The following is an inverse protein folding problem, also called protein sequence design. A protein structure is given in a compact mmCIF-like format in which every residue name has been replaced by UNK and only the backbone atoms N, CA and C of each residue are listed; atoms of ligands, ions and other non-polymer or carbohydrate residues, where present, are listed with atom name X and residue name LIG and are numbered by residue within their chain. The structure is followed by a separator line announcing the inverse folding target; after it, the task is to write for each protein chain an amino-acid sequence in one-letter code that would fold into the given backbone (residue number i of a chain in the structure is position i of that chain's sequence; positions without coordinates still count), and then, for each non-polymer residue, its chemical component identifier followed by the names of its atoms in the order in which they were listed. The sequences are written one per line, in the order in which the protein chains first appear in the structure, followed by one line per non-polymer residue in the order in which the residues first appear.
data_IF_776568130850
#
_entry.id   IF_776568130850
#
_cell.length_a   1.000
_cell.length_b   1.000
_cell.length_c   1.000
_cell.angle_alpha   90.00
_cell.angle_beta   90.00
_cell.angle_gamma   90.00
#
_symmetry.space_group_name_H-M   'P 1'
#
loop_
_entity.id
_entity.type
_entity.pdbx_description
1 polymer ?
#
# COMPACT_ATOMS: atom_id res chain seq x y z
N UNK A 1 0.74 -24.33 -31.43
CA UNK A 1 0.99 -23.87 -31.35
C UNK A 1 0.90 -23.23 -29.70
N UNK A 2 1.60 -23.86 -28.64
CA UNK A 2 1.44 -23.19 -27.39
C UNK A 2 1.93 -21.25 -26.99
N UNK A 3 0.86 -20.83 -26.75
CA UNK A 3 0.89 -19.42 -26.43
C UNK A 3 1.98 -19.20 -25.05
N UNK A 4 3.20 -19.01 -25.11
CA UNK A 4 4.28 -18.91 -23.91
C UNK A 4 3.80 -17.80 -23.06
N UNK A 5 3.68 -18.54 -21.98
CA UNK A 5 3.27 -17.92 -20.81
C UNK A 5 4.49 -16.63 -20.62
N UNK A 6 4.65 -15.36 -21.16
CA UNK A 6 4.91 -14.13 -21.02
C UNK A 6 4.53 -14.06 -19.27
N UNK A 7 5.66 -14.08 -18.32
CA UNK A 7 5.14 -13.88 -17.19
C UNK A 7 4.96 -12.17 -17.19
N UNK A 8 4.46 -11.30 -16.67
CA UNK A 8 4.06 -10.57 -16.51
C UNK A 8 5.61 -9.77 -15.82
N UNK A 9 6.58 -8.58 -15.71
CA UNK A 9 8.05 -8.20 -14.86
C UNK A 9 6.68 -8.12 -13.98
N UNK A 10 7.14 -8.40 -12.51
CA UNK A 10 7.11 -8.25 -11.26
C UNK A 10 8.09 -7.84 -10.55
N UNK A 11 7.79 -7.10 -9.45
CA UNK A 11 8.95 -6.49 -8.64
C UNK A 11 8.72 -6.26 -7.29
N UNK A 12 9.28 -6.69 -5.94
CA UNK A 12 9.08 -6.88 -4.96
C UNK A 12 10.05 -5.49 -4.41
N UNK A 13 8.92 -4.99 -3.12
CA UNK A 13 9.46 -3.57 -2.46
C UNK A 13 8.99 -4.11 -0.83
N UNK A 14 10.38 -3.62 -0.56
CA UNK A 14 10.15 -3.73 1.43
C UNK A 14 9.88 -2.78 1.50
N UNK A 15 9.20 -2.31 2.49
CA UNK A 15 8.51 -1.03 2.99
C UNK A 15 8.65 -1.32 4.64
N UNK A 16 8.72 -0.13 5.47
CA UNK A 16 8.69 -0.15 7.03
C UNK A 16 7.87 1.58 7.36
N UNK A 17 7.43 1.62 8.12
CA UNK A 17 7.30 2.49 8.85
C UNK A 17 8.70 3.21 9.49
N UNK A 18 8.33 4.42 9.70
CA UNK A 18 9.76 5.15 10.22
C UNK A 18 10.65 4.60 11.34
N UNK A 19 9.89 4.45 12.32
CA UNK A 19 10.37 3.33 13.25
C UNK A 19 10.86 2.13 12.87
N UNK A 20 10.01 1.37 12.20
CA UNK A 20 10.38 0.27 11.72
C UNK A 20 9.55 -0.84 12.34
N UNK A 21 8.79 -0.34 13.23
CA UNK A 21 7.99 -1.26 14.06
C UNK A 21 7.05 -2.11 12.89
N UNK A 22 6.40 -1.65 12.28
CA UNK A 22 5.88 -1.90 10.76
C UNK A 22 6.81 -2.15 9.62
N UNK A 23 6.93 -3.53 9.15
CA UNK A 23 7.87 -3.99 8.16
C UNK A 23 6.20 -4.72 7.40
N UNK A 24 6.68 -4.44 5.75
CA UNK A 24 5.75 -5.09 4.89
C UNK A 24 6.90 -5.22 4.01
N UNK A 25 6.18 -6.30 2.68
CA UNK A 25 6.77 -6.48 1.32
C UNK A 25 5.60 -6.01 0.32
N UNK A 26 5.77 -5.14 -0.30
CA UNK A 26 4.26 -5.31 -1.51
C UNK A 26 5.29 -5.61 -2.42
N UNK A 27 4.40 -6.52 -3.84
CA UNK A 27 4.74 -7.07 -5.04
C UNK A 27 3.46 -5.95 -6.31
N UNK A 28 4.55 -5.50 -6.83
CA UNK A 28 4.06 -4.96 -8.13
C UNK A 28 4.28 -5.98 -8.95
N UNK A 29 2.86 -5.44 -10.25
CA UNK A 29 2.94 -6.35 -11.46
C UNK A 29 3.51 -5.62 -12.46
N UNK A 30 4.42 -4.70 -12.21
CA UNK A 30 5.14 -3.97 -13.02
C UNK A 30 6.26 -3.28 -11.73
N UNK A 31 7.51 -2.96 -12.48
CA UNK A 31 8.14 -2.24 -11.61
C UNK A 31 7.92 -0.62 -11.27
N UNK A 32 7.93 -0.54 -9.98
CA UNK A 32 7.44 0.94 -9.70
C UNK A 32 7.22 2.35 -10.45
N UNK A 33 9.03 2.32 -11.14
CA UNK A 33 9.41 3.35 -12.30
C UNK A 33 8.52 3.36 -13.05
N UNK A 34 7.05 2.34 -13.91
CA UNK A 34 6.28 2.10 -14.55
C UNK A 34 5.16 2.07 -14.47
N UNK A 35 4.78 1.91 -12.65
CA UNK A 35 3.48 1.60 -11.96
C UNK A 35 3.12 3.15 -11.98
N UNK A 36 1.64 2.96 -12.50
CA UNK A 36 0.86 4.09 -12.10
C UNK A 36 0.86 4.81 -10.86
N UNK A 37 1.42 5.76 -10.42
CA UNK A 37 1.48 6.51 -9.07
C UNK A 37 0.19 7.34 -9.08
N UNK A 38 -0.79 7.51 -8.13
CA UNK A 38 -1.70 8.39 -7.73
C UNK A 38 -1.79 9.42 -6.46
N UNK A 39 -1.92 10.62 -7.20
CA UNK A 39 -2.21 11.61 -5.96
C UNK A 39 -3.80 12.06 -6.30
N UNK A 40 -4.43 11.52 -5.60
CA UNK A 40 -5.98 11.75 -4.97
C UNK A 40 -5.49 13.52 -4.44
N UNK A 41 -6.84 14.04 -5.13
CA UNK A 41 -6.67 15.77 -4.20
C UNK A 41 -8.41 15.95 -2.98
N UNK A 42 -8.61 14.74 -2.45
CA UNK A 42 -9.51 14.90 -1.68
C UNK A 42 -8.87 15.28 0.00
N UNK A 43 -9.54 15.71 0.72
CA UNK A 43 -8.37 16.48 2.18
C UNK A 43 -7.79 15.86 2.99
N UNK A 44 -8.39 14.38 2.85
CA UNK A 44 -7.65 13.29 3.57
C UNK A 44 -5.99 13.11 2.80
N UNK A 45 -6.23 12.67 1.62
CA UNK A 45 -5.05 12.48 1.27
C UNK A 45 -4.32 13.39 0.99
N UNK A 46 -4.65 14.71 0.43
CA UNK A 46 -3.48 15.57 0.46
C UNK A 46 -3.01 16.27 2.28
N UNK A 47 -3.44 15.87 2.69
CA UNK A 47 -3.26 16.16 4.59
C UNK A 47 -2.20 15.13 4.92
N UNK A 48 -1.77 13.97 4.28
CA UNK A 48 -1.29 12.83 4.55
C UNK A 48 -0.43 12.77 3.38
N UNK A 49 -0.35 13.30 2.63
CA UNK A 49 0.57 13.35 1.75
C UNK A 49 1.07 12.25 1.04
N UNK A 50 -0.27 11.57 0.78
CA UNK A 50 -0.49 10.11 -0.03
C UNK A 50 0.01 10.02 -1.73
N UNK A 51 0.86 9.18 -2.15
CA UNK A 51 1.49 9.09 -3.63
C UNK A 51 0.95 7.39 -3.37
N UNK A 52 -0.42 6.70 -4.03
CA UNK A 52 -0.98 5.45 -3.61
C UNK A 52 -0.57 4.58 -5.23
N UNK A 53 0.09 3.49 -4.84
CA UNK A 53 -0.15 2.61 -5.78
C UNK A 53 -1.09 1.28 -5.24
N UNK A 54 -1.94 0.62 -6.08
CA UNK A 54 -2.75 -0.33 -6.21
C UNK A 54 -2.96 -1.53 -6.55
N UNK A 55 -1.75 -2.24 -5.69
CA UNK A 55 -1.74 -3.85 -5.70
C UNK A 55 -2.68 -4.64 -5.09
N UNK A 56 -2.77 -5.98 -5.51
CA UNK A 56 -3.42 -6.69 -5.18
C UNK A 56 -3.68 -7.28 -3.55
N UNK A 57 -4.14 -7.00 -2.99
CA UNK A 57 -4.31 -7.67 -1.19
C UNK A 57 -3.43 -8.68 -0.86
N UNK A 58 -3.23 -9.56 -1.60
CA UNK A 58 -2.46 -10.85 -1.61
C UNK A 58 -1.01 -10.42 -1.79
N UNK A 59 -0.65 -9.61 -2.79
CA UNK A 59 0.60 -9.04 -3.22
C UNK A 59 1.19 -8.25 -1.65
N UNK A 60 0.19 -7.90 -0.84
CA UNK A 60 0.94 -6.85 0.29
C UNK A 60 1.34 -7.71 1.55
N UNK A 61 2.22 -8.23 1.94
CA UNK A 61 2.81 -9.29 2.69
C UNK A 61 3.33 -8.48 4.36
N UNK A 62 2.58 -8.54 5.71
CA UNK A 62 3.07 -8.04 6.63
C UNK A 62 4.34 -8.57 7.21
N UNK A 63 4.98 -8.57 8.08
CA UNK A 63 6.25 -9.36 8.63
C UNK A 63 5.81 -9.46 10.27
N UNK A 64 6.06 -10.70 10.77
CA UNK A 64 6.04 -10.73 12.42
C UNK A 64 5.14 -10.20 13.03
N UNK A 65 4.94 -9.61 14.02
CA UNK A 65 3.76 -8.62 14.70
C UNK A 65 3.67 -7.05 13.89
N UNK A 66 3.99 -6.77 12.77
CA UNK A 66 3.81 -5.58 12.36
C UNK A 66 2.29 -5.16 12.34
N UNK A 67 1.19 -6.20 12.31
CA UNK A 67 -0.25 -5.48 12.07
C UNK A 67 -0.57 -5.10 13.73
N UNK A 68 0.16 -5.80 14.58
CA UNK A 68 -0.66 -5.63 15.79
C UNK A 68 0.14 -3.96 16.54
N UNK A 69 0.93 -3.36 15.54
CA UNK A 69 1.49 -1.99 16.24
C UNK A 69 0.93 -0.61 14.34
N UNK A 70 -0.81 -1.54 14.36
CA UNK A 70 -0.97 -0.62 13.26
C UNK A 70 -2.19 -0.02 13.60
N UNK A 71 -2.65 1.13 13.53
CA UNK A 71 -4.17 1.67 13.41
C UNK A 71 -4.60 2.41 12.27
N UNK A 72 -5.83 2.11 12.67
CA UNK A 72 -7.34 2.78 11.91
C UNK A 72 -7.45 4.20 12.03
N UNK A 73 -7.88 4.65 10.63
CA UNK A 73 -8.52 5.87 11.05
C UNK A 73 -9.64 5.59 9.92
N UNK A 74 -10.90 5.82 9.95
CA UNK A 74 -12.02 6.10 8.84
C UNK A 74 -12.65 7.30 9.13
N UNK A 75 -12.86 8.01 7.59
CA UNK A 75 -13.44 9.39 7.70
C UNK A 75 -14.37 9.26 6.72
N UNK A 76 -15.25 10.21 6.72
CA UNK A 76 -16.54 10.42 5.79
C UNK A 76 -17.56 9.39 6.00
N UNK A 77 -17.76 8.51 4.93
CA UNK A 77 -18.38 7.45 4.51
C UNK A 77 -18.16 7.06 5.15
N UNK A 78 -16.99 6.87 6.37
CA UNK A 78 -16.50 5.05 7.00
C UNK A 78 -16.11 4.12 6.47
N UNK A 79 -15.72 3.97 5.00
CA UNK A 79 -15.57 2.96 3.86
C UNK A 79 -13.91 2.57 4.04
N UNK A 80 -13.08 3.09 3.88
CA UNK A 80 -11.94 3.06 4.08
C UNK A 80 -11.09 3.14 5.32
N UNK A 81 -10.36 2.18 5.65
CA UNK A 81 -9.50 1.95 6.71
C UNK A 81 -8.09 2.60 6.38
N UNK A 82 -7.52 4.27 6.50
CA UNK A 82 -6.35 4.13 6.76
C UNK A 82 -5.72 4.11 7.58
N UNK A 83 -4.48 2.80 7.32
CA UNK A 83 -3.69 2.53 8.19
C UNK A 83 -2.37 3.27 8.19
N UNK A 84 -1.88 3.40 9.72
CA UNK A 84 -0.84 4.21 9.91
C UNK A 84 -0.03 3.71 10.94
N UNK A 85 0.92 3.46 11.11
CA UNK A 85 2.30 2.77 12.80
C UNK A 85 1.11 3.87 13.97
N UNK A 86 0.82 2.97 15.04
CA UNK A 86 0.43 3.54 15.73
C UNK A 86 1.76 4.31 17.11
N UNK A 87 3.05 4.62 16.62
CA UNK A 87 4.03 4.45 17.29
C UNK A 87 4.49 5.64 16.48
N UNK A 88 5.18 6.12 15.45
CA UNK A 88 5.62 6.93 14.55
C UNK A 88 4.85 8.05 13.99
N UNK A 89 3.08 7.65 13.78
CA UNK A 89 2.22 8.02 12.65
C UNK A 89 2.51 7.98 11.07
N UNK A 90 3.60 6.97 11.06
CA UNK A 90 3.45 7.01 9.54
C UNK A 90 2.68 6.39 8.85
N UNK A 91 2.01 7.08 8.15
CA UNK A 91 0.95 6.51 6.98
C UNK A 91 1.27 5.34 5.97
N UNK A 92 0.75 3.94 6.21
CA UNK A 92 1.49 3.37 5.49
C UNK A 92 0.40 2.88 4.18
N UNK A 93 -0.65 2.72 4.07
CA UNK A 93 -1.42 2.42 3.12
C UNK A 93 -2.81 2.62 3.54
N UNK A 94 -4.11 2.25 2.66
CA UNK A 94 -5.99 2.47 2.76
C UNK A 94 -6.08 1.50 2.31
N UNK A 95 -7.19 1.09 3.10
CA UNK A 95 -7.21 -0.54 2.62
C UNK A 95 -8.77 -0.41 2.62
N UNK A 96 -9.15 -1.05 1.18
CA UNK A 96 -10.76 -1.11 -0.02
C UNK A 96 -11.32 -2.26 0.92
N UNK A 97 -11.09 -2.82 1.97
CA UNK A 97 -11.46 -4.30 1.93
C UNK A 97 -12.93 -4.58 1.88
N UNK A 98 -13.86 -5.47 0.78
CA UNK A 98 -15.41 -5.37 0.76
C UNK A 98 -16.15 -4.03 0.26
N UNK A 99 -15.43 -3.28 -1.06
CA UNK A 99 -15.49 -2.45 -1.02
C UNK A 99 -16.25 -2.27 -2.23
N UNK A 100 -15.54 -2.96 -3.22
CA UNK A 100 -15.78 -3.54 -4.73
C UNK A 100 -16.16 -4.93 -4.55
N UNK A 101 -17.00 -5.43 -5.17
CA UNK A 101 -17.05 -6.78 -4.98
C UNK A 101 -16.74 -7.63 -5.86
N UNK A 102 -15.66 -7.19 -7.00
CA UNK A 102 -14.65 -8.11 -7.88
C UNK A 102 -13.29 -7.59 -7.89
N UNK A 103 -12.80 -6.65 -6.88
CA UNK A 103 -11.58 -5.89 -6.86
C UNK A 103 -10.96 -5.94 -5.09
N UNK A 104 -10.04 -7.07 -4.68
CA UNK A 104 -9.43 -7.06 -3.86
C UNK A 104 -8.01 -6.17 -3.59
N UNK A 105 -8.20 -4.83 -3.40
CA UNK A 105 -7.31 -3.86 -3.61
C UNK A 105 -6.67 -3.35 -2.39
N UNK A 106 -5.41 -2.81 -1.98
CA UNK A 106 -4.80 -2.15 -1.26
C UNK A 106 -4.03 -0.50 -1.45
N UNK A 107 -4.28 0.78 -1.49
CA UNK A 107 -4.12 1.50 -2.00
C UNK A 107 -2.26 1.61 -0.76
N UNK A 108 -1.34 1.27 -1.33
CA UNK A 108 -0.59 1.26 -0.46
C UNK A 108 0.67 2.86 -0.68
N UNK A 109 1.01 3.59 0.08
CA UNK A 109 1.41 4.99 0.24
C UNK A 109 3.65 4.62 -0.17
N UNK A 110 3.73 5.07 -1.43
CA UNK A 110 5.19 5.03 -1.93
C UNK A 110 6.03 6.35 -1.29
N UNK A 111 5.31 7.30 -0.78
CA UNK A 111 6.30 8.16 -0.21
C UNK A 111 6.76 8.15 0.61
N UNK A 112 6.70 7.13 1.78
CA UNK A 112 6.85 7.32 3.05
C UNK A 112 6.79 5.61 3.48
N UNK A 113 5.76 4.61 3.18
CA UNK A 113 6.14 3.95 3.67
C UNK A 113 7.61 2.54 3.31
N UNK A 114 7.32 3.03 1.96
CA UNK A 114 8.50 1.96 0.79
C UNK A 114 9.44 2.84 0.45
N UNK A 115 10.27 2.36 1.07
CA UNK A 115 11.46 3.78 0.61
C UNK A 115 12.12 3.38 -1.30
N UNK A 116 11.52 4.25 -1.48
CA UNK A 116 12.37 4.41 -2.92
C UNK A 116 13.67 4.64 -3.11
N UNK A 117 14.58 3.46 -2.97
CA UNK A 117 16.21 3.41 -2.94
C UNK A 117 17.27 4.33 -2.74
N UNK A 118 17.51 4.89 -1.40
CA UNK A 118 19.07 4.91 -1.30
C UNK A 118 19.91 5.09 -2.30
#
# INVERSE_FOLDING_TARGET
MSEANVSKPSQSYPCKCHCGEVTFTVTLSSPLADYTVMQCNCSICTAHGYLLVYPNRSDVVFHGNSKDHVQKYQFHTKKKDHWFCRHCGTSLLIDFNGIYENFDVMAVNVSNACPMFD
#
